data_IF_638323191980
#
_entry.id   IF_638323191980
#
_cell.length_a   1.000
_cell.length_b   1.000
_cell.length_c   1.000
_cell.angle_alpha   90.00
_cell.angle_beta   90.00
_cell.angle_gamma   90.00
#
_symmetry.space_group_name_H-M   'P 1'
#
loop_
_entity.id
_entity.type
_entity.pdbx_description
1 polymer ?
#
# COMPACT_ATOMS: atom_id res chain seq x y z
N UNK A 1 -77.06 14.61 -31.78
CA UNK A 1 -76.90 15.18 -30.74
C UNK A 1 -75.56 15.38 -30.91
N UNK A 2 -75.11 16.92 -31.44
CA UNK A 2 -73.65 17.25 -31.40
C UNK A 2 -72.94 17.21 -29.64
N UNK A 3 -71.79 16.25 -29.58
CA UNK A 3 -70.95 16.82 -28.94
C UNK A 3 -69.50 17.11 -29.13
N UNK A 4 -68.50 18.14 -29.26
CA UNK A 4 -67.57 18.65 -29.67
C UNK A 4 -66.50 18.03 -28.91
N UNK A 5 -65.25 17.66 -29.88
CA UNK A 5 -63.79 17.85 -29.13
C UNK A 5 -63.24 18.85 -29.77
N UNK A 6 -62.58 19.87 -28.82
CA UNK A 6 -61.74 19.97 -29.01
C UNK A 6 -59.90 19.82 -28.42
N UNK A 7 -59.42 20.50 -29.28
CA UNK A 7 -58.13 19.44 -29.27
C UNK A 7 -57.16 20.30 -28.27
N UNK A 8 -55.97 19.18 -27.66
CA UNK A 8 -54.41 19.73 -26.79
C UNK A 8 -54.39 19.52 -26.21
N UNK A 9 -52.65 18.80 -25.97
CA UNK A 9 -52.04 18.83 -24.83
C UNK A 9 -51.13 18.34 -25.17
N UNK A 10 -49.91 18.79 -25.69
CA UNK A 10 -48.12 18.14 -25.96
C UNK A 10 -47.56 17.73 -24.85
N UNK A 11 -46.25 16.96 -25.73
CA UNK A 11 -45.84 15.97 -24.82
C UNK A 11 -44.91 16.75 -23.78
N UNK A 12 -45.15 17.08 -22.44
CA UNK A 12 -43.88 17.50 -21.36
C UNK A 12 -42.69 16.67 -21.52
N UNK A 13 -41.97 17.02 -22.00
CA UNK A 13 -40.81 16.14 -22.31
C UNK A 13 -39.81 16.66 -20.67
N UNK A 14 -39.82 15.64 -19.96
CA UNK A 14 -39.51 15.64 -18.63
C UNK A 14 -37.98 15.68 -18.45
N UNK A 15 -37.42 16.52 -18.40
CA UNK A 15 -35.81 16.71 -18.47
C UNK A 15 -35.27 15.76 -17.26
N UNK A 16 -34.38 15.10 -17.30
CA UNK A 16 -33.75 14.27 -16.05
C UNK A 16 -32.89 14.64 -15.04
N UNK A 17 -33.60 15.25 -14.04
CA UNK A 17 -33.26 15.68 -12.86
C UNK A 17 -31.56 15.42 -12.61
N UNK A 18 -30.45 16.45 -13.03
CA UNK A 18 -28.91 16.35 -12.86
C UNK A 18 -28.88 15.64 -11.81
N UNK A 19 -28.40 14.07 -11.80
CA UNK A 19 -27.41 13.68 -10.33
C UNK A 19 -26.55 14.35 -9.99
N UNK A 20 -25.90 15.43 -9.77
CA UNK A 20 -24.66 15.51 -9.45
C UNK A 20 -23.80 14.59 -8.79
N UNK A 21 -23.12 13.95 -9.46
CA UNK A 21 -22.28 12.77 -8.51
C UNK A 21 -21.16 13.74 -7.30
N UNK A 22 -21.60 12.90 -5.92
CA UNK A 22 -20.92 12.86 -5.05
C UNK A 22 -19.39 13.30 -4.96
N UNK A 23 -18.61 12.56 -6.14
CA UNK A 23 -17.15 12.36 -6.32
C UNK A 23 -16.57 14.19 -6.64
N UNK A 24 -17.28 15.29 -7.59
CA UNK A 24 -16.58 16.39 -7.92
C UNK A 24 -15.88 17.05 -6.96
N UNK A 25 -16.60 17.24 -5.81
CA UNK A 25 -16.50 18.24 -4.38
C UNK A 25 -15.29 17.60 -3.39
N UNK A 26 -14.50 16.01 -3.57
CA UNK A 26 -14.22 15.45 -2.79
C UNK A 26 -12.41 16.44 -3.44
N UNK A 27 -12.36 16.92 -4.23
CA UNK A 27 -11.12 17.75 -4.50
C UNK A 27 -9.83 16.85 -5.39
N UNK A 28 -8.88 16.70 -6.10
CA UNK A 28 -8.28 16.21 -6.87
C UNK A 28 -7.23 15.55 -5.92
N UNK A 29 -6.99 14.41 -6.28
CA UNK A 29 -5.93 13.49 -5.56
C UNK A 29 -4.35 13.63 -6.25
N UNK A 30 -3.23 14.07 -5.37
CA UNK A 30 -1.96 13.72 -5.90
C UNK A 30 -1.30 13.05 -5.28
N UNK A 31 -0.78 11.69 -5.90
CA UNK A 31 -0.29 10.65 -5.65
C UNK A 31 1.37 10.97 -5.68
N UNK A 32 2.25 11.30 -4.68
CA UNK A 32 3.35 11.31 -4.33
C UNK A 32 3.97 9.63 -4.31
N UNK A 33 4.91 9.20 -5.38
CA UNK A 33 4.70 7.86 -6.10
C UNK A 33 6.71 7.62 -5.68
N UNK A 34 6.73 6.92 -5.08
CA UNK A 34 8.43 6.20 -4.84
C UNK A 34 8.55 5.00 -6.01
N UNK A 35 8.95 4.17 -5.56
CA UNK A 35 9.17 2.50 -6.17
C UNK A 35 7.75 1.46 -6.01
N UNK A 36 7.63 0.87 -6.61
CA UNK A 36 6.77 -0.65 -6.44
C UNK A 36 5.46 -0.27 -7.34
N UNK A 37 4.57 -1.51 -7.11
CA UNK A 37 3.54 -0.91 -8.12
C UNK A 37 2.38 -0.32 -7.58
N UNK A 38 2.32 0.05 -6.60
CA UNK A 38 1.55 0.53 -5.41
C UNK A 38 0.94 2.01 -6.31
N UNK A 39 1.72 2.90 -6.48
CA UNK A 39 1.49 4.53 -7.60
C UNK A 39 0.68 3.63 -8.50
N UNK A 40 1.13 3.12 -9.23
CA UNK A 40 0.92 3.01 -10.59
C UNK A 40 -0.37 2.11 -10.70
N UNK A 41 -0.94 1.14 -9.32
CA UNK A 41 -2.24 0.84 -9.45
C UNK A 41 -3.30 1.84 -8.70
N UNK A 42 -2.97 2.36 -7.98
CA UNK A 42 -3.72 3.99 -7.39
C UNK A 42 -4.03 4.79 -8.89
N UNK A 43 -2.76 4.91 -9.67
CA UNK A 43 -2.59 6.19 -10.64
C UNK A 43 -3.94 5.48 -11.58
N UNK A 44 -3.64 4.02 -12.08
CA UNK A 44 -4.63 3.87 -13.11
C UNK A 44 -6.38 3.67 -11.97
N UNK A 45 -6.29 2.66 -10.81
CA UNK A 45 -8.12 2.98 -10.27
C UNK A 45 -8.76 4.49 -10.61
N UNK A 46 -8.33 5.67 -9.93
CA UNK A 46 -8.23 6.83 -9.84
C UNK A 46 -8.74 7.11 -11.34
N UNK A 47 -7.90 6.91 -12.73
CA UNK A 47 -7.73 7.52 -14.11
C UNK A 47 -9.18 6.86 -14.30
N UNK A 48 -9.55 5.39 -14.12
CA UNK A 48 -10.69 4.68 -14.73
C UNK A 48 -11.89 4.84 -13.74
N UNK A 49 -11.66 5.23 -12.44
CA UNK A 49 -12.77 6.15 -11.83
C UNK A 49 -13.32 7.42 -12.13
N UNK A 50 -12.78 7.85 -13.77
CA UNK A 50 -12.67 9.55 -13.61
C UNK A 50 -12.22 10.47 -13.44
N UNK A 51 -11.17 10.30 -12.13
CA UNK A 51 -10.04 10.98 -11.04
C UNK A 51 -9.26 11.05 -11.50
N UNK A 52 -8.71 11.21 -12.78
CA UNK A 52 -7.12 11.36 -13.24
C UNK A 52 -6.44 11.80 -12.11
N UNK A 53 -5.14 11.54 -11.41
CA UNK A 53 -4.73 12.21 -10.55
C UNK A 53 -4.08 13.05 -10.75
N UNK A 54 -3.06 13.86 -10.11
CA UNK A 54 -1.60 14.38 -10.66
C UNK A 54 -0.72 13.91 -9.94
N UNK A 55 0.30 13.31 -10.79
CA UNK A 55 1.54 12.43 -10.33
C UNK A 55 2.60 13.27 -9.69
N UNK A 56 3.20 12.83 -8.46
CA UNK A 56 4.35 13.40 -8.02
C UNK A 56 5.60 12.22 -8.33
N UNK A 57 6.01 11.86 -9.44
CA UNK A 57 6.75 10.88 -9.70
C UNK A 57 8.56 11.23 -8.71
N UNK A 58 9.11 10.42 -7.39
CA UNK A 58 9.93 10.65 -6.35
C UNK A 58 11.31 10.83 -7.76
N UNK A 59 12.04 11.15 -8.06
CA UNK A 59 13.28 11.04 -8.90
C UNK A 59 14.08 10.12 -8.37
N UNK A 60 14.30 9.37 -9.37
CA UNK A 60 15.71 7.76 -9.32
C UNK A 60 14.48 7.07 -8.54
N UNK A 61 13.52 7.12 -8.04
CA UNK A 61 12.36 5.55 -7.47
C UNK A 61 11.44 5.14 -8.36
N UNK A 62 10.58 6.28 -9.02
CA UNK A 62 9.38 6.30 -9.46
C UNK A 62 9.98 5.35 -10.56
N UNK A 63 8.60 4.45 -11.28
CA UNK A 63 8.49 4.05 -12.46
C UNK A 63 8.03 5.08 -14.01
N UNK A 64 8.94 4.47 -14.81
CA UNK A 64 8.42 5.41 -16.05
C UNK A 64 6.99 5.48 -16.09
N UNK A 65 6.32 4.55 -15.99
CA UNK A 65 4.73 4.65 -16.73
C UNK A 65 3.74 5.81 -16.02
N UNK A 66 4.44 6.33 -14.66
CA UNK A 66 4.02 7.68 -14.11
C UNK A 66 4.09 8.83 -14.75
N UNK A 67 4.99 9.07 -15.38
CA UNK A 67 5.15 10.04 -16.62
C UNK A 67 4.41 10.05 -17.60
N UNK A 68 3.38 9.20 -17.74
CA UNK A 68 2.45 9.12 -18.72
C UNK A 68 1.27 9.99 -18.28
N UNK A 69 0.84 9.94 -17.20
CA UNK A 69 0.30 10.83 -16.55
C UNK A 69 0.30 12.60 -16.39
N UNK A 70 -0.27 13.70 -16.02
CA UNK A 70 0.04 14.82 -15.33
C UNK A 70 0.82 14.91 -14.38
N UNK A 71 1.83 15.82 -14.35
CA UNK A 71 3.03 14.97 -13.36
C UNK A 71 3.61 16.03 -12.55
N UNK A 72 4.58 16.63 -11.76
CA UNK A 72 5.64 16.91 -11.86
C UNK A 72 6.74 15.80 -11.03
N UNK A 73 8.01 15.95 -11.70
CA UNK A 73 9.07 15.11 -10.79
C UNK A 73 9.37 15.93 -9.74
N UNK A 74 10.14 15.35 -8.90
CA UNK A 74 10.60 16.19 -7.28
C UNK A 74 11.43 15.13 -6.49
N UNK A 75 12.66 16.07 -6.74
CA UNK A 75 13.50 15.10 -6.05
C UNK A 75 13.05 15.50 -4.09
N UNK A 76 13.43 14.88 -3.86
CA UNK A 76 13.40 14.23 -2.19
C UNK A 76 13.42 15.72 -1.11
N UNK A 77 14.21 16.35 -1.78
CA UNK A 77 14.49 17.98 -1.21
C UNK A 77 14.07 19.02 -1.78
N UNK A 78 13.53 19.13 -2.49
CA UNK A 78 12.45 20.20 -3.65
C UNK A 78 10.87 20.28 -2.88
N UNK A 79 10.80 20.60 -1.76
CA UNK A 79 10.00 21.01 -0.63
C UNK A 79 8.42 21.75 -1.15
N UNK A 80 9.52 22.91 -1.37
CA UNK A 80 8.93 23.90 -2.19
C UNK A 80 8.21 24.43 -3.67
N UNK A 81 9.13 23.09 -4.26
CA UNK A 81 8.32 22.71 -5.99
C UNK A 81 7.33 22.20 -5.80
N UNK A 82 7.40 20.83 -4.50
CA UNK A 82 6.24 20.14 -4.40
C UNK A 82 4.63 20.79 -4.09
N UNK A 83 4.94 21.79 -3.03
CA UNK A 83 3.64 22.38 -2.69
C UNK A 83 3.55 23.63 -3.80
N UNK A 84 3.71 23.97 -4.49
CA UNK A 84 3.78 24.54 -5.41
C UNK A 84 3.00 24.44 -6.81
N UNK A 85 3.70 22.75 -7.27
CA UNK A 85 3.30 22.03 -7.85
C UNK A 85 1.49 21.67 -8.11
N UNK A 86 1.38 20.99 -6.81
CA UNK A 86 0.29 20.29 -6.19
C UNK A 86 -0.60 21.65 -6.26
N UNK A 87 -0.62 22.72 -5.26
CA UNK A 87 -1.51 23.93 -5.42
C UNK A 87 -1.71 24.28 -7.24
N UNK A 88 -0.84 24.50 -7.97
CA UNK A 88 -1.32 24.78 -9.40
C UNK A 88 -2.12 23.97 -9.86
N UNK A 89 -2.00 22.28 -9.64
CA UNK A 89 -2.87 21.67 -10.01
C UNK A 89 -4.26 21.46 -9.87
N UNK A 90 -4.39 22.20 -8.45
CA UNK A 90 -5.85 21.97 -7.67
C UNK A 90 -5.85 20.83 -6.79
N UNK A 91 -4.49 20.15 -6.44
CA UNK A 91 -4.59 19.53 -5.61
C UNK A 91 -5.20 19.78 -4.11
N UNK A 92 -5.92 18.86 -3.86
CA UNK A 92 -6.24 19.17 -1.74
C UNK A 92 -6.17 17.63 -1.29
N UNK A 93 -6.01 16.39 -1.89
CA UNK A 93 -5.56 15.42 -1.25
C UNK A 93 -4.51 14.87 -1.86
N UNK A 94 -3.94 14.49 -0.87
CA UNK A 94 -2.51 13.63 -1.21
C UNK A 94 -2.47 11.83 -0.50
N UNK A 95 -2.27 11.15 -1.38
CA UNK A 95 -1.20 10.15 -0.90
C UNK A 95 -0.10 9.80 -1.89
N UNK A 96 0.33 9.00 -0.36
CA UNK A 96 1.76 9.23 -0.44
C UNK A 96 1.81 7.22 -1.06
N UNK A 97 2.38 6.81 -1.89
CA UNK A 97 3.07 5.43 -2.85
C UNK A 97 4.08 4.80 -2.62
N UNK A 98 3.90 3.89 -2.43
CA UNK A 98 5.42 3.14 -2.87
C UNK A 98 6.27 3.25 -1.67
N UNK A 99 7.79 2.82 -2.22
CA UNK A 99 8.83 2.65 -1.50
C UNK A 99 9.89 3.81 -1.96
N UNK A 100 10.75 4.14 -0.72
CA UNK A 100 11.76 5.17 -1.31
C UNK A 100 13.21 4.32 -0.63
N UNK A 101 14.04 3.94 -1.57
CA UNK A 101 15.40 3.17 -1.24
C UNK A 101 16.67 3.99 -1.01
N UNK A 102 16.55 4.85 -1.81
CA UNK A 102 17.46 6.39 -1.11
C UNK A 102 16.74 7.43 -0.39
N UNK A 103 17.38 7.21 1.24
CA UNK A 103 16.87 8.17 1.72
C UNK A 103 17.85 9.68 1.99
N UNK A 104 16.78 10.54 1.29
CA UNK A 104 17.56 11.70 2.10
C UNK A 104 18.49 12.06 3.19
N UNK A 105 19.61 12.16 3.03
CA UNK A 105 20.51 13.19 3.79
C UNK A 105 19.57 14.16 4.53
N UNK A 106 19.90 14.79 5.39
CA UNK A 106 19.52 15.62 6.08
C UNK A 106 19.92 17.26 5.83
N UNK A 107 21.42 16.88 5.22
CA UNK A 107 22.30 17.43 4.74
C UNK A 107 21.89 18.16 3.17
N UNK A 108 21.26 17.37 2.63
CA UNK A 108 20.57 17.66 1.24
C UNK A 108 19.47 18.50 1.02
N UNK A 109 18.71 18.76 2.11
CA UNK A 109 17.63 19.55 2.30
C UNK A 109 18.22 21.15 1.72
N UNK A 110 17.76 22.13 0.62
CA UNK A 110 17.65 22.90 0.76
C UNK A 110 17.21 24.16 1.17
N UNK A 111 17.93 25.14 1.87
CA UNK A 111 17.13 26.23 3.03
C UNK A 111 16.14 27.23 1.73
N UNK A 112 15.58 26.82 1.54
CA UNK A 112 14.22 27.98 1.00
C UNK A 112 13.11 27.86 2.20
N UNK A 113 12.81 29.20 2.26
CA UNK A 113 11.87 29.41 3.07
C UNK A 113 10.68 28.48 3.43
N UNK A 114 10.07 27.64 2.46
CA UNK A 114 9.21 26.58 2.84
C UNK A 114 9.95 25.55 3.74
N UNK A 115 11.04 25.32 2.81
CA UNK A 115 11.78 23.99 3.93
C UNK A 115 12.35 24.50 5.35
N UNK A 116 12.41 25.94 5.62
CA UNK A 116 12.83 26.28 6.59
C UNK A 116 11.13 25.88 7.86
N UNK A 117 10.32 25.92 7.29
CA UNK A 117 9.06 25.37 8.21
C UNK A 117 9.36 24.26 8.15
N UNK A 118 9.73 23.31 7.44
CA UNK A 118 10.03 21.85 7.70
C UNK A 118 10.73 21.30 8.57
N UNK A 119 11.74 22.25 9.23
CA UNK A 119 12.86 22.23 10.32
C UNK A 119 12.24 21.51 11.61
N UNK A 120 11.15 22.17 11.97
CA UNK A 120 11.01 21.68 13.35
C UNK A 120 10.25 20.27 13.64
N UNK A 121 9.59 19.95 12.09
CA UNK A 121 9.21 18.58 11.99
C UNK A 121 10.35 17.45 12.02
N UNK A 122 11.26 17.92 10.87
CA UNK A 122 12.56 17.02 10.56
C UNK A 122 12.58 16.85 11.78
N UNK A 123 13.63 17.71 12.90
CA UNK A 123 14.28 17.62 13.51
C UNK A 123 13.77 16.77 15.08
N UNK A 124 12.25 16.97 14.80
CA UNK A 124 11.88 16.51 16.14
C UNK A 124 11.71 14.56 15.79
N UNK A 125 11.89 14.21 14.56
CA UNK A 125 11.89 12.74 13.61
C UNK A 125 13.13 12.30 13.53
N UNK A 126 14.47 13.31 13.58
CA UNK A 126 15.87 13.12 13.23
C UNK A 126 16.24 11.33 14.54
N UNK A 127 16.22 10.45 13.64
CA UNK A 127 16.96 9.28 14.67
C UNK A 127 15.70 8.63 15.52
N UNK A 128 14.42 8.69 14.83
CA UNK A 128 13.09 8.00 16.39
C UNK A 128 12.82 7.04 14.81
N UNK A 129 13.40 6.73 13.51
CA UNK A 129 12.88 5.44 13.15
C UNK A 129 12.14 6.07 11.56
N UNK A 130 11.31 5.35 10.92
CA UNK A 130 10.70 5.56 9.62
C UNK A 130 9.29 6.36 9.32
N UNK A 131 8.66 5.85 10.86
CA UNK A 131 7.16 6.21 11.05
C UNK A 131 7.32 7.42 11.48
N UNK A 132 8.01 8.11 12.34
CA UNK A 132 8.73 9.15 12.51
C UNK A 132 8.79 10.37 12.00
N UNK A 133 9.50 9.72 10.45
CA UNK A 133 10.03 10.90 9.32
C UNK A 133 8.50 10.92 8.51
N UNK A 134 8.07 9.94 8.33
CA UNK A 134 6.61 10.05 7.62
C UNK A 134 5.82 10.39 8.26
N UNK A 135 5.69 10.78 9.33
CA UNK A 135 4.63 11.53 10.07
C UNK A 135 4.78 12.99 10.06
N UNK A 136 6.36 13.24 10.21
CA UNK A 136 6.51 14.72 10.05
C UNK A 136 6.12 15.39 8.97
N UNK A 137 6.97 14.40 7.93
CA UNK A 137 6.04 14.95 5.96
C UNK A 137 4.82 15.10 5.92
N UNK A 138 3.83 14.45 6.72
CA UNK A 138 2.00 13.87 6.16
C UNK A 138 2.77 15.58 7.12
N UNK A 139 2.24 15.98 8.11
CA UNK A 139 1.95 16.81 9.24
C UNK A 139 2.62 17.82 8.33
N UNK A 140 3.75 18.07 8.03
CA UNK A 140 4.44 19.33 7.13
C UNK A 140 3.18 19.68 5.86
N UNK A 141 3.33 18.37 5.27
CA UNK A 141 1.58 18.80 4.00
C UNK A 141 0.32 18.89 4.20
N UNK A 142 0.07 18.85 5.59
CA UNK A 142 -0.96 19.47 6.13
C UNK A 142 -1.36 20.70 6.64
N UNK A 143 0.05 21.43 6.87
CA UNK A 143 0.23 22.90 7.54
C UNK A 143 0.08 23.36 6.42
N UNK A 144 0.31 23.10 5.06
CA UNK A 144 0.19 23.92 3.62
C UNK A 144 -1.29 23.71 3.59
N UNK A 145 -2.03 22.92 3.91
CA UNK A 145 -3.22 22.65 3.01
C UNK A 145 -3.97 21.53 2.93
N UNK A 146 -3.25 20.37 2.50
CA UNK A 146 -3.44 19.16 1.93
C UNK A 146 -4.06 18.36 2.81
N UNK A 147 -5.05 17.38 2.40
CA UNK A 147 -5.33 16.17 3.40
C UNK A 147 -4.97 15.21 3.23
N UNK A 148 -3.36 14.48 3.91
CA UNK A 148 -2.89 13.52 3.61
C UNK A 148 -4.16 12.34 3.67
N UNK A 149 -4.57 11.29 2.80
CA UNK A 149 -5.66 9.99 2.94
C UNK A 149 -4.62 8.74 2.20
N UNK A 150 -5.02 7.58 2.94
CA UNK A 150 -4.69 6.28 2.76
C UNK A 150 -5.05 5.93 1.21
N UNK A 151 -3.68 5.44 0.75
CA UNK A 151 -4.22 4.47 -0.26
C UNK A 151 -5.42 3.54 -0.09
N UNK A 152 -5.29 3.29 0.66
CA UNK A 152 -7.04 1.97 0.96
C UNK A 152 -8.04 3.04 0.84
N UNK A 153 -7.95 4.28 1.14
CA UNK A 153 -9.29 5.25 1.31
C UNK A 153 -9.67 5.65 -0.14
N UNK A 154 -9.03 5.39 -1.08
CA UNK A 154 -8.97 5.79 -2.52
C UNK A 154 -8.98 4.94 -3.02
N UNK A 155 -8.46 3.63 -2.85
CA UNK A 155 -8.51 2.63 -3.89
C UNK A 155 -8.64 1.36 -2.97
N UNK A 156 -10.16 1.38 -2.27
CA UNK A 156 -10.25 0.47 -0.93
C UNK A 156 -10.10 -1.51 -1.39
N UNK A 157 -10.67 -1.68 -2.85
CA UNK A 157 -10.70 -2.94 -3.28
C UNK A 157 -9.17 -3.38 -3.40
N UNK A 158 -8.02 -2.76 -3.30
CA UNK A 158 -6.85 -3.06 -3.23
C UNK A 158 -5.98 -4.27 -1.97
N UNK A 159 -7.11 -4.03 -1.07
CA UNK A 159 -7.29 -4.24 0.15
C UNK A 159 -7.35 -6.05 0.34
N UNK A 160 -6.61 -6.34 1.25
CA UNK A 160 -7.08 -8.00 2.09
C UNK A 160 -8.60 -8.16 2.09
N UNK A 161 -9.18 -8.91 1.68
CA UNK A 161 -10.71 -9.33 2.36
C UNK A 161 -10.79 -9.41 3.38
N UNK A 162 -11.97 -10.03 4.37
CA UNK A 162 -12.05 -10.80 5.85
C UNK A 162 -10.95 -11.77 5.18
N UNK A 163 -10.94 -12.52 7.13
CA UNK A 163 -10.32 -13.41 6.89
C UNK A 163 -10.79 -14.50 6.28
N UNK A 164 -9.89 -15.35 5.59
CA UNK A 164 -10.22 -16.66 4.66
C UNK A 164 -8.98 -16.56 3.71
N UNK A 165 -8.66 -18.27 3.54
CA UNK A 165 -8.04 -18.71 2.62
C UNK A 165 -8.53 -18.60 1.06
N UNK A 166 -7.93 -17.47 0.61
CA UNK A 166 -7.87 -17.04 -0.83
C UNK A 166 -7.27 -18.04 -1.95
N UNK A 167 -6.94 -19.12 -1.63
CA UNK A 167 -6.36 -19.50 -2.45
C UNK A 167 -6.81 -21.19 -2.15
N UNK A 168 -6.51 -22.39 -3.33
CA UNK A 168 -7.24 -23.57 -3.22
C UNK A 168 -6.41 -24.60 -2.47
N UNK A 169 -5.45 -24.44 -1.91
CA UNK A 169 -4.52 -24.90 -1.18
C UNK A 169 -4.85 -24.70 0.10
N UNK A 170 -4.96 -24.78 1.37
CA UNK A 170 -5.19 -24.30 2.77
C UNK A 170 -3.90 -25.09 3.40
N UNK A 171 -3.72 -23.59 4.82
CA UNK A 171 -2.55 -24.52 5.69
C UNK A 171 -3.40 -26.16 6.72
N UNK A 172 -2.41 -26.78 6.81
CA UNK A 172 -1.86 -27.54 7.22
C UNK A 172 -1.89 -27.41 8.89
N UNK A 173 -2.03 -27.91 9.86
CA UNK A 173 -1.42 -28.19 11.44
C UNK A 173 -0.03 -27.16 11.33
N UNK A 174 0.90 -27.97 11.02
CA UNK A 174 2.44 -27.02 10.59
C UNK A 174 2.07 -26.11 10.02
N UNK A 175 1.69 -25.52 9.06
CA UNK A 175 1.74 -24.54 8.49
C UNK A 175 0.51 -23.54 9.38
N UNK A 176 0.32 -23.94 10.27
CA UNK A 176 -0.86 -23.21 11.02
C UNK A 176 -0.11 -22.58 12.53
N UNK A 177 0.75 -23.89 12.93
CA UNK A 177 1.78 -23.31 13.64
C UNK A 177 3.07 -21.93 13.50
N UNK A 178 3.52 -22.65 11.90
CA UNK A 178 4.67 -21.36 11.25
C UNK A 178 3.61 -20.28 11.47
N UNK A 179 2.25 -19.93 10.83
CA UNK A 179 1.78 -18.74 10.76
C UNK A 179 1.67 -17.91 12.22
N UNK A 180 1.18 -18.96 13.25
CA UNK A 180 1.39 -17.83 14.53
C UNK A 180 2.52 -17.36 14.64
N UNK A 181 3.26 -18.46 14.71
CA UNK A 181 5.04 -17.68 15.26
C UNK A 181 5.67 -16.58 14.43
N UNK A 182 5.05 -16.83 12.98
CA UNK A 182 6.06 -15.56 12.18
C UNK A 182 5.05 -14.36 12.77
N UNK A 183 3.72 -14.36 12.93
CA UNK A 183 3.00 -13.55 13.59
C UNK A 183 3.08 -12.20 14.28
N UNK A 184 3.45 -13.46 15.10
CA UNK A 184 3.62 -12.85 16.72
C UNK A 184 5.50 -12.28 16.47
N UNK A 185 6.56 -12.59 15.75
CA UNK A 185 7.73 -11.99 15.53
C UNK A 185 7.19 -10.83 14.63
N UNK A 186 6.44 -10.52 13.55
CA UNK A 186 5.92 -9.88 12.95
C UNK A 186 5.41 -8.42 13.52
N UNK A 187 4.62 -8.38 14.68
CA UNK A 187 4.10 -7.51 15.61
C UNK A 187 5.14 -7.30 16.03
N UNK A 188 6.37 -7.93 16.80
CA UNK A 188 6.99 -8.02 17.58
C UNK A 188 8.12 -6.69 16.88
N UNK A 189 8.85 -7.02 15.63
CA UNK A 189 9.59 -6.16 15.08
C UNK A 189 8.50 -4.63 14.46
N UNK A 190 6.90 -5.09 14.30
CA UNK A 190 6.72 -3.72 13.89
C UNK A 190 6.72 -2.74 15.14
N UNK A 191 6.69 -3.28 16.38
CA UNK A 191 6.90 -2.76 17.76
C UNK A 191 7.91 -1.81 17.70
N UNK A 192 8.96 -2.12 16.95
CA UNK A 192 10.40 -1.46 17.40
C UNK A 192 10.75 -1.05 15.95
N UNK A 193 9.60 -0.53 15.61
CA UNK A 193 9.42 0.47 13.95
C UNK A 193 11.30 -0.40 13.13
N UNK A 194 11.27 -1.52 12.96
CA UNK A 194 12.08 -2.44 12.36
C UNK A 194 12.08 -2.61 10.82
N UNK A 195 10.60 -3.58 10.44
CA UNK A 195 10.12 -4.25 9.49
C UNK A 195 8.82 -4.57 9.75
N UNK A 196 8.02 -5.48 8.90
CA UNK A 196 6.83 -5.63 9.34
C UNK A 196 6.68 -7.74 8.49
N UNK A 197 7.47 -7.73 8.17
CA UNK A 197 7.25 -9.22 7.52
C UNK A 197 8.14 -10.19 8.39
N UNK A 198 7.93 -11.70 8.71
CA UNK A 198 8.65 -12.69 9.35
C UNK A 198 8.42 -13.92 8.75
N UNK A 199 9.61 -15.11 8.82
CA UNK A 199 8.61 -16.10 7.86
C UNK A 199 9.63 -16.86 9.03
N UNK A 200 8.60 -18.52 9.70
CA UNK A 200 8.83 -19.42 10.23
C UNK A 200 8.72 -20.57 9.19
N UNK A 201 9.57 -21.34 9.40
CA UNK A 201 9.76 -23.09 9.29
C UNK A 201 10.35 -23.83 9.94
N UNK A 202 9.58 -25.25 10.23
CA UNK A 202 10.23 -25.97 10.87
C UNK A 202 9.61 -25.76 12.52
N UNK A 203 8.61 -25.06 12.61
CA UNK A 203 8.18 -24.26 13.79
C UNK A 203 8.75 -23.83 14.76
N UNK A 204 9.35 -23.10 14.21
CA UNK A 204 10.55 -21.71 14.78
C UNK A 204 10.68 -20.79 13.24
N UNK A 205 10.81 -19.23 13.96
CA UNK A 205 11.02 -18.03 13.39
C UNK A 205 12.83 -18.56 12.65
N UNK A 206 12.48 -18.31 11.22
CA UNK A 206 14.18 -18.78 10.45
C UNK A 206 14.55 -16.90 9.72
N UNK A 207 13.50 -16.06 9.46
CA UNK A 207 13.78 -14.65 9.29
C UNK A 207 12.95 -13.71 9.81
N UNK A 208 13.52 -12.31 9.84
CA UNK A 208 12.25 -11.26 10.16
C UNK A 208 13.01 -10.54 9.15
N UNK A 209 12.43 -9.39 8.98
CA UNK A 209 12.69 -8.35 7.83
C UNK A 209 13.25 -7.15 8.30
N UNK A 210 14.17 -6.76 7.65
CA UNK A 210 15.05 -5.66 7.98
C UNK A 210 14.83 -4.83 6.52
N UNK A 211 16.15 -3.79 6.80
CA UNK A 211 16.01 -2.60 5.96
C UNK A 211 16.61 -3.07 4.25
N UNK A 212 16.63 -4.09 4.59
CA UNK A 212 16.80 -5.37 3.01
C UNK A 212 15.59 -5.38 2.21
N UNK A 213 14.02 -5.10 3.22
CA UNK A 213 13.06 -5.68 2.42
C UNK A 213 12.62 -7.19 2.40
N UNK A 214 11.00 -7.31 1.96
CA UNK A 214 10.82 -8.77 2.29
C UNK A 214 11.42 -9.46 1.07
N UNK A 215 11.80 -9.04 -0.09
CA UNK A 215 12.09 -9.63 -1.18
C UNK A 215 13.74 -10.48 -0.75
N UNK A 216 14.52 -9.66 -0.47
CA UNK A 216 16.27 -9.88 -0.10
C UNK A 216 15.40 -10.49 1.36
N UNK A 217 14.91 -10.27 2.24
CA UNK A 217 14.30 -11.37 3.34
C UNK A 217 14.49 -12.73 2.74
N UNK A 218 13.27 -12.65 1.64
CA UNK A 218 13.21 -14.37 1.40
C UNK A 218 14.02 -15.17 0.29
N UNK A 219 15.15 -14.07 0.34
CA UNK A 219 16.31 -15.00 -0.76
C UNK A 219 16.99 -15.26 0.04
N UNK A 220 17.46 -14.94 1.16
CA UNK A 220 17.96 -15.41 2.42
C UNK A 220 18.09 -16.47 3.26
N UNK A 221 16.30 -16.68 2.85
CA UNK A 221 15.91 -17.77 3.43
C UNK A 221 16.18 -19.15 2.26
N UNK A 222 16.35 -18.84 1.21
CA UNK A 222 16.43 -19.66 0.14
C UNK A 222 18.14 -20.03 0.52
N UNK A 223 19.10 -19.22 0.63
CA UNK A 223 20.07 -19.50 1.09
C UNK A 223 20.66 -20.20 2.43
N UNK A 224 19.57 -19.99 3.65
CA UNK A 224 19.30 -20.86 4.74
C UNK A 224 19.24 -22.22 4.34
N UNK A 225 18.14 -22.42 3.59
CA UNK A 225 17.60 -23.72 3.18
C UNK A 225 18.91 -24.49 2.20
N UNK A 226 19.23 -23.73 1.25
CA UNK A 226 20.98 -24.45 0.58
C UNK A 226 21.60 -25.00 1.73
N UNK A 227 21.65 -24.24 2.57
CA UNK A 227 23.32 -24.50 3.30
C UNK A 227 22.38 -25.53 4.45
N UNK A 228 21.05 -25.89 4.29
CA UNK A 228 20.96 -27.00 5.00
C UNK A 228 20.79 -26.32 6.65
N UNK A 229 20.52 -25.03 6.98
CA UNK A 229 20.27 -24.64 8.38
C UNK A 229 18.90 -24.74 8.48
N UNK A 230 17.34 -24.70 7.64
CA UNK A 230 16.26 -25.00 7.81
C UNK A 230 15.88 -26.30 7.18
N UNK A 231 14.57 -26.34 7.29
CA UNK A 231 13.81 -27.63 6.74
C UNK A 231 13.65 -27.45 5.25
N UNK A 232 13.53 -28.45 4.11
CA UNK A 232 13.99 -29.05 3.20
C UNK A 232 12.68 -28.24 2.22
N UNK A 233 11.46 -28.10 2.49
CA UNK A 233 10.55 -27.02 2.14
C UNK A 233 9.77 -26.84 3.68
N UNK A 234 8.92 -26.28 2.93
CA UNK A 234 7.47 -25.53 4.17
C UNK A 234 7.96 -24.16 4.41
N UNK A 235 7.30 -23.58 5.89
CA UNK A 235 7.21 -22.28 6.32
C UNK A 235 6.33 -21.48 5.70
N UNK A 236 6.08 -20.33 6.21
CA UNK A 236 5.15 -19.43 5.51
C UNK A 236 5.84 -18.40 6.26
N UNK A 237 5.82 -17.31 4.94
CA UNK A 237 5.67 -15.68 4.99
C UNK A 237 4.99 -15.01 5.59
N UNK A 238 4.34 -14.29 7.36
CA UNK A 238 3.51 -13.29 7.64
C UNK A 238 3.65 -11.67 7.49
N UNK A 239 3.24 -11.28 6.83
CA UNK A 239 2.74 -9.52 6.73
C UNK A 239 1.81 -8.89 7.56
N UNK A 240 2.37 -8.13 8.69
CA UNK A 240 1.49 -7.20 9.28
C UNK A 240 1.56 -6.05 9.57
N UNK A 241 0.53 -5.60 9.31
CA UNK A 241 0.59 -3.97 9.17
C UNK A 241 1.64 -3.46 11.00
N UNK A 242 2.38 -2.65 10.61
CA UNK A 242 2.94 -2.16 12.24
C UNK A 242 2.14 -1.81 12.49
N UNK A 243 1.78 -1.82 14.55
CA UNK A 243 0.67 -1.28 15.72
C UNK A 243 0.91 -0.19 15.56
N UNK A 244 1.76 0.75 15.80
CA UNK A 244 1.90 2.05 15.96
C UNK A 244 2.38 3.02 14.27
N UNK A 245 2.27 2.47 13.97
CA UNK A 245 2.23 3.13 12.18
C UNK A 245 1.22 3.56 11.33
N UNK A 246 1.18 5.20 11.24
CA UNK A 246 0.02 5.32 10.46
C UNK A 246 -0.19 4.50 9.14
N UNK A 247 -1.57 4.23 8.81
CA UNK A 247 -2.10 3.68 8.29
C UNK A 247 -2.30 4.55 6.41
N UNK A 248 -2.39 5.36 6.57
CA UNK A 248 -2.59 6.42 5.72
C UNK A 248 -1.48 5.89 4.97
N UNK A 249 -0.12 5.93 5.36
CA UNK A 249 1.51 5.85 4.62
C UNK A 249 2.35 4.66 4.58
N UNK A 250 1.72 3.54 5.28
CA UNK A 250 2.86 2.56 5.02
C UNK A 250 1.89 1.63 5.71
N UNK A 251 1.09 0.65 4.51
CA UNK A 251 0.15 -0.61 5.06
C UNK A 251 1.39 -1.65 4.35
N UNK A 252 1.34 -3.24 4.77
CA UNK A 252 2.06 -4.08 3.55
C UNK A 252 1.68 -4.40 2.04
N UNK A 253 2.25 -4.61 1.79
CA UNK A 253 2.06 -5.48 0.03
C UNK A 253 2.78 -6.65 -0.08
N UNK A 254 1.76 -7.65 -1.25
CA UNK A 254 2.08 -8.67 -1.53
C UNK A 254 1.83 -8.59 -3.06
N UNK A 255 2.49 -9.49 -3.89
CA UNK A 255 2.26 -8.98 -5.43
C UNK A 255 2.67 -10.60 -5.82
N UNK A 256 2.41 -10.38 -7.35
CA UNK A 256 3.38 -11.93 -7.98
C UNK A 256 5.07 -11.85 -7.78
N UNK A 257 5.63 -10.81 -7.44
CA UNK A 257 6.98 -11.10 -7.59
C UNK A 257 7.21 -11.62 -5.87
N UNK A 258 6.09 -11.24 -4.87
CA UNK A 258 6.10 -12.01 -3.82
C UNK A 258 5.73 -13.53 -3.65
N UNK A 259 4.79 -13.91 -4.34
CA UNK A 259 4.78 -15.39 -4.86
C UNK A 259 5.80 -16.13 -5.78
N UNK A 260 6.71 -15.26 -6.62
CA UNK A 260 7.67 -15.73 -7.16
C UNK A 260 8.61 -16.40 -6.30
N UNK A 261 9.13 -15.29 -5.14
CA UNK A 261 10.27 -15.53 -4.52
C UNK A 261 9.55 -16.30 -3.30
N UNK A 262 8.04 -16.61 -3.01
CA UNK A 262 7.99 -17.59 -1.90
C UNK A 262 7.87 -18.74 -2.30
N UNK A 263 8.10 -19.71 -3.62
CA UNK A 263 7.96 -20.03 -4.34
C UNK A 263 9.25 -20.93 -4.50
N UNK A 264 9.91 -19.94 -4.61
CA UNK A 264 11.57 -20.56 -4.94
C UNK A 264 12.63 -20.56 -3.79
N UNK A 265 11.84 -19.99 -3.08
CA UNK A 265 12.51 -20.35 -1.63
C UNK A 265 11.61 -21.24 -0.79
N UNK A 266 11.04 -22.02 -1.53
CA UNK A 266 10.10 -23.64 -0.93
C UNK A 266 9.50 -23.28 0.32
N UNK A 267 8.74 -22.14 0.43
CA UNK A 267 7.98 -21.57 1.67
C UNK A 267 6.55 -22.08 0.87
N UNK A 268 5.62 -22.56 1.89
CA UNK A 268 4.17 -23.32 1.58
C UNK A 268 3.23 -22.01 1.41
N UNK A 269 3.50 -21.12 1.33
CA UNK A 269 2.32 -20.18 1.88
C UNK A 269 2.77 -18.70 2.39
N UNK A 270 2.11 -17.89 1.74
CA UNK A 270 1.60 -16.77 2.46
C UNK A 270 0.61 -15.89 3.61
N UNK A 271 0.89 -15.90 4.56
CA UNK A 271 -0.21 -15.27 5.17
C UNK A 271 -0.12 -13.59 5.20
N UNK A 272 -1.43 -12.46 5.72
CA UNK A 272 -1.45 -11.26 5.72
C UNK A 272 -2.65 -10.87 6.55
N UNK A 273 -2.43 -9.58 7.32
CA UNK A 273 -3.37 -9.28 8.11
C UNK A 273 -4.85 -8.73 6.82
N UNK A 274 -5.91 -9.32 7.29
CA UNK A 274 -6.92 -8.75 7.15
C UNK A 274 -7.21 -7.35 6.91
N UNK A 275 -7.75 -6.60 6.08
CA UNK A 275 -8.35 -5.50 6.12
C UNK A 275 -6.84 -4.53 5.80
N UNK A 276 -5.63 -4.72 5.99
CA UNK A 276 -4.53 -4.03 6.55
C UNK A 276 -3.66 -4.46 5.69
N UNK A 277 -3.27 -4.91 4.68
CA UNK A 277 -2.52 -5.13 3.37
C UNK A 277 -2.98 -5.22 1.95
N UNK A 278 -2.24 -4.99 1.64
CA UNK A 278 -2.50 -4.58 -0.12
C UNK A 278 -2.10 -5.90 -1.05
N UNK A 279 -2.73 -6.52 -1.92
CA UNK A 279 -2.68 -7.11 -2.41
C UNK A 279 -2.64 -6.86 -4.30
N UNK A 280 -1.36 -6.38 -4.41
CA UNK A 280 -1.10 -5.92 -5.97
C UNK A 280 -1.27 -6.92 -6.66
N UNK A 281 -2.03 -6.54 -7.57
CA UNK A 281 -2.47 -7.92 -8.66
C UNK A 281 -3.67 -8.78 -8.43
N UNK A 282 -4.65 -8.39 -7.20
CA UNK A 282 -4.99 -9.45 -6.95
C UNK A 282 -5.77 -10.68 -7.38
N UNK A 283 -6.27 -10.76 -8.81
CA UNK A 283 -6.84 -12.14 -10.01
C UNK A 283 -5.08 -12.73 -10.11
N UNK A 284 -4.48 -11.81 -10.46
CA UNK A 284 -2.75 -12.53 -10.93
C UNK A 284 -2.00 -13.04 -9.88
N UNK A 285 -2.11 -12.47 -8.75
CA UNK A 285 -1.33 -12.91 -7.55
C UNK A 285 -1.92 -14.16 -7.03
N UNK A 286 -3.14 -14.66 -6.72
CA UNK A 286 -4.01 -15.63 -6.40
C UNK A 286 -3.96 -16.46 -7.49
N UNK A 287 -3.92 -16.48 -8.73
CA UNK A 287 -3.80 -17.25 -9.77
C UNK A 287 -2.34 -17.95 -10.33
N UNK A 288 -1.11 -17.01 -9.86
CA UNK A 288 0.19 -17.74 -9.65
C UNK A 288 0.17 -18.30 -8.22
N UNK A 289 -0.22 -18.38 -7.36
CA UNK A 289 -0.05 -18.77 -5.88
C UNK A 289 -0.82 -20.31 -6.26
N UNK A 290 -1.98 -20.30 -7.02
CA UNK A 290 -2.56 -21.44 -6.76
C UNK A 290 -1.84 -22.39 -8.23
N UNK A 291 -1.11 -22.35 -8.74
CA UNK A 291 -0.31 -22.55 -10.19
C UNK A 291 0.82 -22.90 -9.24
N UNK A 292 1.47 -22.76 -8.33
CA UNK A 292 2.61 -22.77 -7.80
C UNK A 292 2.05 -23.35 -6.66
N UNK A 293 1.13 -24.29 -6.14
CA UNK A 293 1.19 -24.82 -5.25
C UNK A 293 1.33 -24.45 -3.76
N UNK A 294 1.18 -22.57 -3.63
CA UNK A 294 1.18 -21.84 -2.49
C UNK A 294 -0.27 -21.40 -1.88
N UNK A 295 -0.38 -21.65 -0.37
CA UNK A 295 -1.47 -21.29 0.19
C UNK A 295 -1.13 -19.41 0.31
N UNK A 296 -2.63 -18.50 -0.07
CA UNK A 296 -2.67 -17.25 0.39
C UNK A 296 -3.63 -17.14 1.61
N UNK A 297 -3.72 -16.57 2.45
CA UNK A 297 -4.39 -16.55 3.93
C UNK A 297 -4.81 -15.26 4.68
N UNK A 298 -6.02 -14.44 4.63
CA UNK A 298 -6.06 -13.27 5.02
C UNK A 298 -6.28 -13.90 6.78
N UNK A 299 -5.32 -13.33 7.91
CA UNK A 299 -5.42 -13.55 9.16
C UNK A 299 -6.17 -12.03 10.08
N UNK A 300 -6.52 -12.41 11.18
CA UNK A 300 -7.05 -11.66 12.02
C UNK A 300 -5.86 -11.30 13.03
N UNK A 301 -5.50 -10.35 13.27
CA UNK A 301 -4.60 -10.02 15.09
C UNK A 301 -5.07 -10.10 15.77
N UNK A 302 -6.29 -10.57 16.09
CA UNK A 302 -7.11 -11.36 17.44
C UNK A 302 -6.71 -12.54 17.94
N UNK A 303 -6.54 -13.48 16.97
CA UNK A 303 -6.04 -14.88 17.18
C UNK A 303 -7.38 -15.36 17.36
N UNK A 304 -8.17 -14.91 17.34
CA UNK A 304 -9.75 -15.59 17.61
C UNK A 304 -10.38 -15.71 16.23
N UNK A 305 -9.62 -16.34 15.31
CA UNK A 305 -10.60 -17.40 14.01
C UNK A 305 -11.33 -18.27 15.21
N UNK A 306 -12.83 -18.06 15.41
CA UNK A 306 -14.04 -18.89 15.93
C UNK A 306 -14.06 -19.65 15.12
N UNK A 307 -13.18 -21.30 15.26
CA UNK A 307 -13.66 -22.52 14.98
C UNK A 307 -14.99 -22.71 15.56
N UNK A 308 -15.92 -22.45 14.39
CA UNK A 308 -17.32 -22.84 13.89
C UNK A 308 -17.06 -24.44 13.35
#
# INVERSE_FOLDING_TARGET
MRLMAEPGMTATKIEPVGTRSPARDAGRVAVVGGNGLLPIKVAETLQNAGQAPFLVPLRGEADPVLYNYEHQEISVVEFAKLVRSMKTAGVSRVVLAGGVRNRPHVRDLKFDWPTLRAVPYVLGALGKGDDALLRAFIGLLESFGFKVVGAHEVVPDLLSPPPACLTRITPDARERRNIALAMDAALKLGDLDVGQGAIAAGGRVVALEGAEGTDLMIERVRELRTAGRISRRGGVLVKMAKPRQDERADLPAIGLSTVENAERAGLAGIAIEAGRTFILGFGETLAAANKKGLFIETISRDGKGKTG
#
